data_IF_119610654901
#
_entry.id   IF_119610654901
#
_cell.length_a   1.000
_cell.length_b   1.000
_cell.length_c   1.000
_cell.angle_alpha   90.00
_cell.angle_beta   90.00
_cell.angle_gamma   90.00
#
_symmetry.space_group_name_H-M   'P 1'
#
loop_
_entity.id
_entity.type
_entity.pdbx_description
1 polymer ?
#
# COMPACT_ATOMS: atom_id res chain seq x y z
N UNK A 1 -29.40 -34.72 9.10
CA UNK A 1 -28.39 -35.43 9.65
C UNK A 1 -27.66 -36.40 8.26
N UNK A 2 -27.20 -36.10 7.57
CA UNK A 2 -25.59 -36.44 8.23
C UNK A 2 -24.46 -35.25 8.62
N UNK A 3 -23.95 -35.28 9.51
CA UNK A 3 -22.58 -35.46 9.42
C UNK A 3 -21.80 -33.93 9.40
N UNK A 4 -21.37 -33.05 10.15
CA UNK A 4 -20.10 -32.48 9.83
C UNK A 4 -18.90 -32.58 9.88
N UNK A 5 -17.69 -32.47 9.25
CA UNK A 5 -16.41 -32.70 9.88
C UNK A 5 -15.81 -31.01 10.61
N UNK A 6 -15.44 -31.21 11.63
CA UNK A 6 -15.14 -30.25 12.25
C UNK A 6 -13.60 -30.01 11.55
N UNK A 7 -13.10 -28.83 11.21
CA UNK A 7 -11.97 -28.60 10.90
C UNK A 7 -11.29 -27.93 11.60
N UNK A 8 -10.48 -29.01 13.24
CA UNK A 8 -9.20 -28.08 14.07
C UNK A 8 -8.72 -27.00 12.69
N UNK A 9 -8.90 -25.45 13.53
CA UNK A 9 -7.84 -24.51 13.04
C UNK A 9 -6.91 -24.58 13.55
N UNK A 10 -5.53 -25.41 13.60
CA UNK A 10 -4.33 -25.30 14.23
C UNK A 10 -4.02 -23.72 14.22
N UNK A 11 -4.46 -23.27 15.26
CA UNK A 11 -3.97 -22.18 15.65
C UNK A 11 -2.33 -21.85 15.68
N UNK A 12 -1.76 -21.46 14.52
CA UNK A 12 -0.09 -21.49 13.96
C UNK A 12 0.11 -20.28 15.25
N UNK A 13 0.96 -20.31 16.84
CA UNK A 13 1.39 -19.16 17.14
C UNK A 13 1.69 -17.81 16.59
N UNK A 14 0.65 -17.06 16.58
CA UNK A 14 1.16 -15.67 16.28
C UNK A 14 2.40 -15.04 17.08
N UNK A 15 3.27 -15.20 15.77
CA UNK A 15 4.25 -14.77 16.42
C UNK A 15 4.11 -13.21 16.72
N UNK A 16 4.20 -13.06 18.18
CA UNK A 16 4.37 -11.18 18.67
C UNK A 16 5.83 -10.77 17.97
N UNK A 17 5.47 -10.70 17.07
CA UNK A 17 7.23 -10.02 16.26
C UNK A 17 7.20 -8.61 17.39
N UNK A 18 8.11 -8.47 18.37
CA UNK A 18 8.15 -7.37 19.13
C UNK A 18 9.10 -6.42 18.06
N UNK A 19 8.20 -5.38 18.25
CA UNK A 19 8.84 -3.62 17.69
C UNK A 19 10.62 -3.75 17.45
N UNK A 20 11.23 -4.38 16.58
CA UNK A 20 12.31 -4.44 16.51
C UNK A 20 12.81 -2.76 16.61
N UNK A 21 13.71 -1.81 17.31
CA UNK A 21 13.60 -0.69 17.11
C UNK A 21 13.85 0.13 15.71
N UNK A 22 13.16 0.60 15.00
CA UNK A 22 13.36 1.11 13.98
C UNK A 22 14.65 2.47 13.82
N UNK A 23 15.76 1.51 13.52
CA UNK A 23 17.05 2.01 13.22
C UNK A 23 16.76 2.43 11.88
N UNK A 24 16.33 4.33 11.75
CA UNK A 24 16.29 4.52 10.54
C UNK A 24 16.88 4.53 9.84
N UNK A 25 17.22 3.85 8.49
CA UNK A 25 18.39 3.70 7.93
C UNK A 25 18.89 4.80 7.33
N UNK A 26 20.15 5.57 7.72
CA UNK A 26 20.79 6.27 7.31
C UNK A 26 21.30 6.10 5.18
N UNK A 27 20.16 6.33 4.80
CA UNK A 27 20.36 6.45 3.10
C UNK A 27 21.58 7.15 2.74
N UNK A 28 22.24 8.16 3.55
CA UNK A 28 23.56 8.84 3.54
C UNK A 28 24.60 8.60 3.45
N UNK A 29 25.08 7.28 4.16
CA UNK A 29 26.11 7.21 4.50
C UNK A 29 26.33 5.24 4.35
N UNK A 30 24.91 4.80 3.60
CA UNK A 30 25.00 3.75 3.11
C UNK A 30 26.27 3.58 1.78
N UNK A 31 27.26 2.51 2.13
CA UNK A 31 28.08 2.23 0.90
C UNK A 31 27.57 0.83 -0.03
N UNK A 32 26.64 0.04 0.57
CA UNK A 32 26.08 -1.54 -0.18
C UNK A 32 24.72 -1.32 0.56
N UNK A 33 23.74 -2.51 -0.89
CA UNK A 33 22.24 -2.56 -0.17
C UNK A 33 22.01 -3.65 0.76
N UNK A 34 22.26 -3.02 2.28
CA UNK A 34 22.09 -4.36 3.42
C UNK A 34 21.05 -5.50 2.91
N UNK A 35 21.66 -6.34 3.34
CA UNK A 35 21.04 -7.84 3.17
C UNK A 35 19.82 -7.68 3.61
N UNK A 36 18.93 -7.09 4.41
CA UNK A 36 17.36 -6.78 4.97
C UNK A 36 16.79 -6.34 3.73
N UNK A 37 17.15 -5.93 2.61
CA UNK A 37 16.31 -5.11 1.55
C UNK A 37 17.20 -5.85 0.27
N UNK A 38 17.83 -6.71 0.43
CA UNK A 38 18.44 -7.81 -1.14
C UNK A 38 17.07 -8.80 -1.15
N UNK A 39 16.30 -8.88 -2.01
CA UNK A 39 15.80 -9.68 -2.62
C UNK A 39 16.15 -11.05 -3.33
N UNK A 40 15.42 -12.28 -2.79
CA UNK A 40 16.36 -13.04 -4.23
C UNK A 40 15.51 -12.73 -5.31
N UNK A 41 16.20 -13.27 -6.39
CA UNK A 41 15.47 -12.91 -7.71
C UNK A 41 14.45 -14.42 -7.92
N UNK A 42 13.18 -14.22 -7.71
CA UNK A 42 12.28 -14.95 -7.94
C UNK A 42 12.85 -15.62 -9.29
N UNK A 43 12.80 -16.69 -9.49
CA UNK A 43 12.91 -17.62 -10.61
C UNK A 43 12.10 -16.74 -11.87
N UNK A 44 12.90 -16.70 -12.80
CA UNK A 44 12.16 -16.14 -13.88
C UNK A 44 11.37 -17.30 -14.72
N UNK A 45 9.85 -17.11 -14.29
CA UNK A 45 8.65 -17.87 -15.11
C UNK A 45 7.40 -17.41 -14.65
N UNK A 46 7.11 -16.48 -15.06
CA UNK A 46 6.40 -15.85 -15.27
C UNK A 46 5.59 -15.81 -16.76
N UNK A 47 4.93 -16.94 -17.30
CA UNK A 47 4.59 -17.48 -18.39
C UNK A 47 3.22 -16.59 -18.31
N UNK A 48 3.12 -15.88 -19.17
CA UNK A 48 1.60 -14.77 -19.32
C UNK A 48 1.06 -15.48 -20.59
N UNK A 49 0.09 -16.32 -19.92
CA UNK A 49 -1.33 -17.01 -21.01
C UNK A 49 -1.66 -15.70 -21.72
N UNK A 50 -1.63 -15.58 -23.06
CA UNK A 50 -2.67 -14.06 -23.31
C UNK A 50 -3.85 -14.43 -23.65
N UNK A 51 -4.44 -13.79 -22.79
CA UNK A 51 -5.67 -13.50 -21.94
C UNK A 51 -6.57 -13.08 -23.33
N UNK A 52 -8.34 -13.33 -23.32
CA UNK A 52 -9.27 -12.52 -23.69
C UNK A 52 -9.02 -10.84 -24.39
N UNK A 53 -8.27 -10.28 -23.60
CA UNK A 53 -8.04 -8.84 -23.88
C UNK A 53 -6.92 -8.34 -25.21
N UNK A 54 -6.50 -9.58 -25.88
CA UNK A 54 -5.68 -9.65 -27.21
C UNK A 54 -4.72 -8.72 -27.09
N UNK A 55 -3.95 -8.42 -25.85
CA UNK A 55 -3.17 -7.87 -25.59
C UNK A 55 -2.46 -8.56 -24.06
N UNK A 56 -1.20 -8.24 -23.84
CA UNK A 56 -0.66 -8.28 -22.21
C UNK A 56 -0.29 -7.06 -21.37
N UNK A 57 -1.55 -6.18 -21.52
CA UNK A 57 -1.46 -5.06 -21.21
C UNK A 57 -3.11 -5.30 -20.21
N UNK A 58 -2.76 -4.59 -18.77
CA UNK A 58 -3.93 -4.59 -17.68
C UNK A 58 -4.86 -3.70 -18.44
N UNK A 59 -6.07 -4.02 -18.19
CA UNK A 59 -7.72 -3.75 -18.96
C UNK A 59 -7.76 -2.39 -18.66
N UNK A 60 -8.03 -1.55 -19.89
CA UNK A 60 -8.58 -0.43 -19.15
C UNK A 60 -10.11 -0.17 -19.28
N UNK A 61 -10.84 0.23 -18.49
CA UNK A 61 -12.31 0.19 -18.10
C UNK A 61 -12.93 1.65 -18.20
N UNK A 62 -13.83 2.58 -18.63
CA UNK A 62 -14.73 3.12 -18.81
C UNK A 62 -15.62 3.11 -18.26
N UNK A 63 -15.84 3.99 -17.14
CA UNK A 63 -16.97 3.61 -16.30
C UNK A 63 -18.57 4.07 -16.95
N UNK A 64 -18.48 4.92 -17.68
CA UNK A 64 -19.58 5.46 -18.40
C UNK A 64 -19.93 4.34 -20.03
N UNK A 65 -19.24 3.49 -19.88
CA UNK A 65 -19.34 2.52 -20.49
C UNK A 65 -20.45 1.94 -20.58
N UNK A 66 -22.17 1.65 -21.16
CA UNK A 66 -23.16 0.92 -20.54
C UNK A 66 -22.67 -0.80 -20.23
N UNK A 67 -21.43 -1.27 -20.67
CA UNK A 67 -20.96 -2.75 -20.36
C UNK A 67 -19.79 -2.24 -19.36
N UNK A 68 -19.50 -1.76 -18.85
CA UNK A 68 -18.63 -1.20 -17.51
C UNK A 68 -18.94 -2.52 -16.46
N UNK A 69 -19.91 -2.75 -16.11
CA UNK A 69 -20.00 -4.25 -15.03
C UNK A 69 -19.57 -5.74 -15.79
N UNK A 70 -19.62 -5.48 -16.75
CA UNK A 70 -19.19 -6.99 -17.73
C UNK A 70 -18.25 -6.80 -18.21
N UNK A 71 -17.10 -5.92 -18.26
CA UNK A 71 -15.96 -5.89 -18.35
C UNK A 71 -15.10 -5.90 -16.99
N UNK A 72 -15.58 -5.11 -16.07
CA UNK A 72 -15.10 -5.23 -14.65
C UNK A 72 -14.90 -6.61 -14.06
N UNK A 73 -16.13 -7.62 -14.44
CA UNK A 73 -16.47 -8.56 -14.35
C UNK A 73 -15.47 -9.84 -14.70
N UNK A 74 -14.85 -8.96 -16.02
CA UNK A 74 -14.44 -10.02 -16.97
C UNK A 74 -12.57 -10.37 -16.13
N UNK A 75 -12.50 -8.56 -16.12
CA UNK A 75 -11.25 -8.71 -15.38
C UNK A 75 -10.84 -8.72 -14.41
N UNK A 76 -11.98 -8.92 -13.39
CA UNK A 76 -11.27 -9.55 -12.25
C UNK A 76 -11.20 -11.04 -12.23
N UNK A 77 -12.04 -12.04 -13.22
CA UNK A 77 -12.02 -13.24 -13.62
C UNK A 77 -10.32 -13.25 -14.11
N UNK A 78 -10.51 -12.60 -15.07
CA UNK A 78 -8.77 -13.21 -16.13
C UNK A 78 -7.49 -12.26 -15.44
N UNK A 79 -7.39 -11.10 -14.93
CA UNK A 79 -6.51 -10.10 -14.36
C UNK A 79 -6.16 -9.96 -13.05
N UNK A 80 -7.55 -10.08 -12.02
CA UNK A 80 -7.56 -9.73 -10.82
C UNK A 80 -7.37 -8.36 -10.75
N UNK A 81 -6.66 -7.16 -11.94
CA UNK A 81 -6.74 -6.09 -12.02
C UNK A 81 -6.89 -5.35 -12.91
N UNK A 82 -7.44 -4.17 -13.14
CA UNK A 82 -7.74 -3.23 -14.44
C UNK A 82 -7.79 -1.99 -13.29
N UNK A 83 -7.43 -1.33 -14.63
CA UNK A 83 -7.36 0.45 -14.54
C UNK A 83 -8.48 0.91 -14.92
N UNK A 84 -9.25 1.99 -14.21
CA UNK A 84 -10.39 2.85 -14.28
C UNK A 84 -10.05 4.44 -15.18
N UNK A 85 -11.17 4.72 -16.25
CA UNK A 85 -11.43 6.21 -16.50
C UNK A 85 -12.61 6.35 -16.81
N UNK A 86 -12.54 7.55 -16.81
CA UNK A 86 -14.22 8.44 -16.69
C UNK A 86 -14.77 8.21 -15.12
N UNK A 87 -14.26 8.13 -14.00
CA UNK A 87 -14.77 7.74 -13.30
C UNK A 87 -15.44 8.75 -12.10
N UNK A 88 -15.44 9.94 -13.05
CA UNK A 88 -16.38 11.40 -12.35
C UNK A 88 -15.59 12.24 -11.44
N UNK A 89 -14.28 11.57 -10.72
CA UNK A 89 -13.59 11.74 -9.98
C UNK A 89 -12.70 13.57 -10.44
N UNK A 90 -12.80 14.53 -10.20
CA UNK A 90 -12.20 16.06 -10.95
C UNK A 90 -10.72 15.76 -10.70
N UNK A 91 -10.21 15.94 -11.73
CA UNK A 91 -8.80 15.76 -11.99
C UNK A 91 -7.57 16.94 -11.04
N UNK A 92 -8.28 18.01 -10.31
CA UNK A 92 -7.86 18.75 -10.12
C UNK A 92 -7.71 18.17 -8.09
N UNK A 93 -9.01 17.54 -7.80
CA UNK A 93 -8.04 16.18 -6.64
C UNK A 93 -7.83 15.75 -6.50
N UNK A 94 -7.80 14.79 -7.77
CA UNK A 94 -6.18 14.25 -7.95
C UNK A 94 -4.68 14.70 -7.55
N UNK A 95 -5.05 15.99 -8.12
CA UNK A 95 -4.15 16.50 -8.45
C UNK A 95 -3.75 17.28 -7.18
N UNK A 96 -4.35 17.49 -6.30
CA UNK A 96 -4.31 17.70 -4.69
C UNK A 96 -3.66 16.99 -3.77
N UNK A 97 -4.22 15.83 -4.03
CA UNK A 97 -4.00 14.34 -3.37
C UNK A 97 -2.43 14.56 -3.42
N UNK A 98 -1.99 14.19 -4.37
CA UNK A 98 -0.66 13.83 -4.99
C UNK A 98 0.38 15.11 -4.64
N UNK A 99 -0.34 16.37 -4.38
CA UNK A 99 0.62 17.34 -4.07
C UNK A 99 0.51 17.64 -2.32
N UNK A 100 -0.61 17.00 -1.80
CA UNK A 100 -0.05 17.00 -0.60
C UNK A 100 0.32 15.74 -0.04
N UNK A 101 0.28 14.66 -0.53
CA UNK A 101 1.30 13.36 -0.86
C UNK A 101 3.12 13.80 -0.84
N UNK A 102 3.29 14.66 -1.74
CA UNK A 102 4.43 14.98 -1.89
C UNK A 102 5.41 15.78 -0.97
N UNK A 103 4.47 16.65 -0.51
CA UNK A 103 4.18 17.44 0.74
C UNK A 103 4.45 16.71 2.00
N UNK A 104 3.89 15.71 2.29
CA UNK A 104 4.32 15.20 3.52
C UNK A 104 5.48 14.20 3.62
N UNK A 105 5.75 13.49 2.23
CA UNK A 105 7.19 12.86 2.14
C UNK A 105 8.40 13.62 2.11
N UNK A 106 8.11 15.29 1.77
CA UNK A 106 9.21 15.56 1.72
C UNK A 106 9.42 16.50 2.81
N UNK A 107 8.48 16.32 3.85
CA UNK A 107 8.57 16.32 5.12
C UNK A 107 10.08 16.00 5.42
N UNK A 108 11.20 16.42 6.73
CA UNK A 108 12.27 16.39 7.31
C UNK A 108 11.61 15.30 8.09
N UNK A 109 12.59 14.07 8.16
CA UNK A 109 12.39 12.62 9.01
C UNK A 109 11.70 12.67 10.77
N UNK A 110 12.46 13.52 11.35
CA UNK A 110 12.08 13.58 12.38
C UNK A 110 11.02 14.66 12.65
N UNK A 111 10.28 14.75 11.53
CA UNK A 111 9.15 15.90 11.53
C UNK A 111 7.62 14.71 10.96
N UNK A 112 8.04 14.03 10.33
CA UNK A 112 7.23 12.50 9.87
C UNK A 112 7.37 12.00 10.83
N UNK A 113 8.03 11.53 11.95
CA UNK A 113 8.37 10.71 12.97
C UNK A 113 7.27 11.44 13.84
N UNK A 114 6.98 12.08 14.23
CA UNK A 114 5.91 12.92 15.03
C UNK A 114 4.44 12.30 14.92
N UNK A 115 4.32 11.97 13.65
CA UNK A 115 2.69 10.75 12.95
C UNK A 115 3.72 9.59 13.06
N UNK A 116 4.45 8.93 14.08
CA UNK A 116 4.77 7.98 13.37
C UNK A 116 4.01 6.10 13.75
N UNK A 117 4.03 5.68 13.21
CA UNK A 117 2.69 4.58 13.85
C UNK A 117 2.99 3.86 14.47
N UNK A 118 2.36 3.41 15.64
CA UNK A 118 2.60 2.78 17.12
C UNK A 118 2.55 1.69 17.02
N UNK A 119 3.11 0.65 18.16
CA UNK A 119 3.27 -0.38 18.32
C UNK A 119 2.13 -1.09 17.78
N UNK A 120 1.61 -1.81 17.52
CA UNK A 120 0.34 -2.89 17.03
C UNK A 120 -0.56 -1.64 16.54
N UNK A 121 -0.49 -0.41 16.37
CA UNK A 121 -1.21 0.59 15.50
C UNK A 121 -1.60 0.22 13.71
N UNK A 122 -2.44 0.82 13.22
CA UNK A 122 -2.54 0.46 11.84
C UNK A 122 -2.06 1.83 11.24
N UNK A 123 -2.62 3.11 12.02
CA UNK A 123 -2.34 4.48 11.21
C UNK A 123 -0.96 4.94 11.58
N UNK A 124 -0.64 5.87 10.74
CA UNK A 124 1.09 6.67 10.82
C UNK A 124 2.29 6.59 9.79
N UNK A 125 2.76 7.58 10.23
CA UNK A 125 4.23 7.28 9.49
C UNK A 125 5.19 6.05 9.69
N UNK A 126 4.92 5.09 8.72
CA UNK A 126 6.16 3.81 8.41
C UNK A 126 6.11 2.99 7.63
N UNK A 127 6.98 1.74 7.53
CA UNK A 127 6.73 1.01 6.10
C UNK A 127 5.46 0.56 5.86
N UNK A 128 5.18 0.14 5.36
CA UNK A 128 3.94 -0.27 4.60
C UNK A 128 3.32 -1.55 5.06
N UNK A 129 2.09 -1.90 5.32
CA UNK A 129 1.95 -2.97 6.88
C UNK A 129 1.69 -4.49 5.90
N UNK A 130 2.28 -4.07 4.60
CA UNK A 130 1.73 -5.60 4.33
C UNK A 130 3.42 -6.00 3.64
N UNK A 131 4.40 -5.27 4.61
CA UNK A 131 5.76 -5.21 4.43
C UNK A 131 6.18 -6.23 5.13
N UNK A 132 5.30 -6.55 6.47
CA UNK A 132 5.35 -7.47 7.32
C UNK A 132 5.14 -9.16 7.00
N UNK A 133 4.63 -9.27 5.75
CA UNK A 133 4.31 -10.61 5.46
C UNK A 133 5.27 -11.19 4.44
N UNK A 134 6.69 -10.27 4.57
CA UNK A 134 7.82 -10.74 3.87
C UNK A 134 9.36 -10.92 4.49
N UNK A 135 9.78 -11.68 4.26
CA UNK A 135 10.98 -12.19 4.91
C UNK A 135 12.26 -10.93 4.92
N UNK A 136 12.12 -10.08 3.67
CA UNK A 136 12.99 -8.98 2.97
C UNK A 136 11.98 -7.51 3.39
N UNK A 137 12.82 -6.58 3.49
CA UNK A 137 12.45 -5.16 3.48
C UNK A 137 11.97 -4.23 2.29
N UNK A 138 10.98 -3.76 1.99
CA UNK A 138 10.71 -3.22 0.62
C UNK A 138 11.40 -1.60 1.09
N UNK A 139 11.87 -1.58 -0.55
CA UNK A 139 12.55 0.20 -0.80
C UNK A 139 11.72 0.60 0.04
N UNK A 140 10.73 1.24 0.84
CA UNK A 140 9.99 2.05 0.88
C UNK A 140 9.60 2.96 1.88
N UNK A 141 9.06 4.01 2.03
CA UNK A 141 8.41 4.38 3.04
C UNK A 141 7.30 4.57 2.96
N UNK A 142 6.18 4.70 3.93
CA UNK A 142 4.18 4.51 3.89
C UNK A 142 4.21 5.79 4.61
N UNK A 143 2.56 5.77 5.07
CA UNK A 143 1.99 6.55 5.63
C UNK A 143 0.28 6.02 5.42
N UNK A 144 -0.59 5.69 6.50
CA UNK A 144 -1.54 4.85 6.67
C UNK A 144 -2.59 5.82 7.32
N UNK A 145 -3.49 6.41 6.63
CA UNK A 145 -4.21 6.70 7.25
C UNK A 145 -5.70 6.18 7.31
N UNK A 146 -6.40 5.53 8.45
CA UNK A 146 -7.36 4.94 8.85
C UNK A 146 -8.07 5.74 9.76
N UNK A 147 -9.01 6.76 9.69
CA UNK A 147 -10.28 7.63 10.48
C UNK A 147 -9.51 8.52 10.01
N UNK A 148 -9.56 9.88 10.64
CA UNK A 148 -9.18 11.62 10.71
C UNK A 148 -7.90 11.75 10.13
N UNK A 149 -7.65 11.84 9.11
CA UNK A 149 -6.84 12.73 8.32
C UNK A 149 -5.94 13.99 9.32
N UNK A 150 -6.87 14.64 9.95
CA UNK A 150 -6.74 15.72 10.72
C UNK A 150 -5.92 15.62 11.92
N UNK A 151 -5.99 14.14 12.30
CA UNK A 151 -5.08 13.58 13.66
C UNK A 151 -3.77 13.81 13.13
N UNK A 152 -3.14 13.23 12.45
CA UNK A 152 -1.97 13.19 11.92
C UNK A 152 -1.73 14.90 11.31
N UNK A 153 -2.10 14.91 10.45
CA UNK A 153 -2.38 16.79 10.28
C UNK A 153 -1.74 17.74 11.49
N UNK A 154 -2.27 17.48 12.43
CA UNK A 154 -1.82 18.42 13.61
C UNK A 154 -0.43 18.04 14.30
N UNK A 155 -0.11 16.96 14.04
CA UNK A 155 0.85 16.21 14.66
C UNK A 155 2.27 16.96 13.47
N UNK A 156 1.95 16.63 11.75
CA UNK A 156 2.79 17.20 11.24
C UNK A 156 3.02 19.07 10.85
N UNK A 157 1.99 19.44 10.71
CA UNK A 157 1.69 20.90 10.51
C UNK A 157 0.74 21.71 11.80
N UNK A 158 1.56 21.75 12.76
CA UNK A 158 0.78 22.38 13.63
C UNK A 158 0.20 23.85 13.84
N UNK A 159 0.90 24.29 12.83
CA UNK A 159 0.28 25.76 12.51
C UNK A 159 -0.57 25.80 11.07
N UNK A 160 -0.53 24.64 10.06
CA UNK A 160 -1.05 24.75 8.95
C UNK A 160 -2.21 23.78 8.45
N UNK A 161 -2.85 22.83 9.16
CA UNK A 161 -3.41 21.47 9.13
C UNK A 161 -5.14 22.00 8.60
N UNK A 162 -5.50 22.87 8.77
CA UNK A 162 -6.46 23.13 8.36
C UNK A 162 -6.56 23.48 6.91
N UNK A 163 -5.73 23.14 6.38
CA UNK A 163 -5.89 23.03 4.64
C UNK A 163 -6.59 21.55 4.43
N UNK A 164 -6.10 20.61 5.35
CA UNK A 164 -6.99 19.71 4.76
C UNK A 164 -8.96 19.30 5.83
N UNK A 165 -9.04 20.81 6.00
CA UNK A 165 -10.50 20.49 6.29
C UNK A 165 -11.41 20.98 5.29
#
# INVERSE_FOLDING_TARGET
MPSRPSLVVKEQPRLIHHPRKNHDLDFQSLKELPDSFAWSSFGDSCSVESGIFGSDTVPVISLDDPKAQQYIGLACKSWGVFQVTNHGIQKSLLDDIEAAGKSLFSLPVHQKLKAARVSGGVTGYGPARISSFFPKRMWSEGFTILGSPLDHARQLWPNDYKKFW
#
